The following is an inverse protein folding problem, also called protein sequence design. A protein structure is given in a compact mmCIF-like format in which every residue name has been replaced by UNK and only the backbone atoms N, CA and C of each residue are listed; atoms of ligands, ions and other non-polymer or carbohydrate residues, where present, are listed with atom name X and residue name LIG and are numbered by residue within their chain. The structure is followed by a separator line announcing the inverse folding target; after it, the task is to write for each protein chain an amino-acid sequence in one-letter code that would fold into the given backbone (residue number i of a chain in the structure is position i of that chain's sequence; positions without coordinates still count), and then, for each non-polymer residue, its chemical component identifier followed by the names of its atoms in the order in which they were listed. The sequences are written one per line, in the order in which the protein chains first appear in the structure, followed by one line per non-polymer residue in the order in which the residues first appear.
data_IF_677227497519
#
_entry.id   IF_677227497519
#
_cell.length_a   1.000
_cell.length_b   1.000
_cell.length_c   1.000
_cell.angle_alpha   90.00
_cell.angle_beta   90.00
_cell.angle_gamma   90.00
#
_symmetry.space_group_name_H-M   'P 1'
#
loop_
_entity.id
_entity.type
_entity.pdbx_description
1 polymer ?
#
# COMPACT_ATOMS: atom_id res chain seq x y z
N UNK A 1 -14.33 8.87 -11.48
CA UNK A 1 -15.42 8.60 -10.62
C UNK A 1 -14.93 7.39 -9.92
N UNK A 2 -14.62 7.33 -8.77
CA UNK A 2 -14.20 5.53 -7.96
C UNK A 2 -15.79 5.65 -7.28
N UNK A 3 -17.11 6.03 -7.51
CA UNK A 3 -18.52 5.32 -7.21
C UNK A 3 -18.36 6.11 -5.66
N UNK A 4 -17.66 7.05 -5.21
CA UNK A 4 -17.92 7.88 -3.70
C UNK A 4 -16.74 6.69 -2.97
N UNK A 5 -15.38 6.13 -3.35
CA UNK A 5 -14.84 5.55 -2.80
C UNK A 5 -13.61 6.95 -2.40
N UNK A 6 -13.47 6.84 -1.02
CA UNK A 6 -12.59 8.17 -1.14
C UNK A 6 -11.03 7.34 -0.66
N UNK A 7 -9.91 8.15 -1.37
CA UNK A 7 -8.59 7.07 -1.13
C UNK A 7 -7.79 8.29 -1.04
N UNK A 8 -6.83 8.13 0.31
CA UNK A 8 -6.13 8.77 1.20
C UNK A 8 -4.42 8.92 0.31
N UNK A 9 -4.14 7.61 -0.64
CA UNK A 9 -2.99 7.93 -0.87
C UNK A 9 -3.06 7.03 -2.32
N UNK A 10 -1.53 7.37 -3.24
CA UNK A 10 -1.59 6.26 -4.40
C UNK A 10 -0.16 6.69 -5.02
N UNK A 11 0.38 5.33 -5.44
CA UNK A 11 1.36 5.12 -6.12
C UNK A 11 1.06 4.63 -7.32
N UNK A 12 2.17 5.30 -8.53
CA UNK A 12 2.10 4.96 -10.28
C UNK A 12 3.16 4.23 -10.38
N UNK A 13 3.36 3.36 -11.29
CA UNK A 13 4.20 2.44 -11.79
C UNK A 13 4.69 2.79 -13.49
N UNK A 14 5.52 3.14 -13.48
CA UNK A 14 6.19 3.10 -14.89
C UNK A 14 5.27 2.65 -16.34
N UNK A 15 4.78 1.09 -15.89
CA UNK A 15 3.88 1.05 -16.68
C UNK A 15 2.22 1.58 -16.66
N UNK A 16 2.04 2.39 -16.29
CA UNK A 16 0.74 3.16 -15.74
C UNK A 16 -0.30 2.16 -15.07
N UNK A 17 0.35 1.44 -14.19
CA UNK A 17 -0.65 0.72 -13.20
C UNK A 17 -0.51 2.01 -12.08
N UNK A 18 -2.18 2.08 -11.45
CA UNK A 18 -2.20 2.79 -10.33
C UNK A 18 -2.55 2.05 -9.10
N UNK A 19 -2.05 2.35 -7.90
CA UNK A 19 -1.97 1.46 -7.03
C UNK A 19 -2.75 2.76 -5.95
N UNK A 20 -4.14 2.19 -5.49
CA UNK A 20 -4.73 3.39 -4.45
C UNK A 20 -4.75 2.52 -3.36
N UNK A 21 -5.29 2.99 -1.85
CA UNK A 21 -5.44 2.71 -0.74
C UNK A 21 -7.05 3.21 -0.39
N UNK A 22 -8.06 2.44 0.01
CA UNK A 22 -8.83 3.05 0.89
C UNK A 22 -9.50 2.93 2.01
N UNK A 23 -10.41 3.66 2.82
CA UNK A 23 -11.10 3.61 3.79
C UNK A 23 -11.43 2.19 4.60
N UNK A 24 -11.80 1.73 3.63
CA UNK A 24 -12.48 0.13 3.83
C UNK A 24 -11.13 -0.79 3.81
N UNK A 25 -10.01 0.04 3.68
CA UNK A 25 -8.92 -1.54 3.70
C UNK A 25 -8.44 -2.16 2.76
N UNK A 26 -9.28 -1.47 1.13
CA UNK A 26 -8.76 -2.45 0.42
C UNK A 26 -7.77 -1.51 -0.79
N UNK A 27 -7.09 -2.43 -1.53
CA UNK A 27 -6.35 -2.26 -2.29
C UNK A 27 -7.26 -1.46 -3.87
N UNK A 28 -6.94 -0.53 -4.17
CA UNK A 28 -7.64 -0.25 -5.71
C UNK A 28 -6.45 -0.13 -6.84
N UNK A 29 -6.39 -1.47 -7.58
CA UNK A 29 -5.38 -1.67 -8.64
C UNK A 29 -6.18 -1.29 -9.85
N UNK A 30 -5.65 0.03 -10.77
CA UNK A 30 -6.19 0.51 -11.93
C UNK A 30 -5.22 0.27 -13.19
N UNK A 31 -5.53 -0.78 -13.98
CA UNK A 31 -4.43 -0.64 -15.18
C UNK A 31 -5.27 -1.12 -16.14
N UNK A 32 -5.09 -0.12 -17.45
CA UNK A 32 -5.89 -0.52 -18.83
C UNK A 32 -7.33 -0.06 -18.62
N UNK A 33 -7.72 0.62 -18.10
CA UNK A 33 -9.16 1.17 -17.44
C UNK A 33 -10.25 0.03 -16.91
N UNK A 34 -8.73 -0.28 -16.30
CA UNK A 34 -9.93 -1.78 -15.21
C UNK A 34 -8.97 -1.43 -13.99
N UNK A 35 -10.48 -1.88 -12.80
CA UNK A 35 -10.44 -1.85 -11.90
C UNK A 35 -10.58 -3.04 -10.74
N UNK A 36 -9.50 -3.27 -9.92
CA UNK A 36 -9.52 -4.50 -9.20
C UNK A 36 -9.71 -4.23 -7.74
N UNK A 37 -10.31 -4.60 -6.60
CA UNK A 37 -10.14 -4.50 -5.25
C UNK A 37 -9.51 -5.82 -4.28
N UNK A 38 -8.65 -5.16 -4.03
CA UNK A 38 -8.03 -6.61 -3.19
C UNK A 38 -8.25 -6.49 -1.73
N UNK A 39 -8.74 -7.28 -1.02
CA UNK A 39 -8.86 -6.89 0.73
C UNK A 39 -7.63 -7.10 1.05
N UNK A 40 -7.03 -5.73 1.57
CA UNK A 40 -5.94 -5.42 2.08
C UNK A 40 -5.63 -5.54 3.65
N UNK A 41 -6.97 -4.91 4.48
CA UNK A 41 -6.73 -4.56 5.73
C UNK A 41 -7.73 -4.34 6.47
N UNK A 42 -7.90 -4.61 7.91
CA UNK A 42 -9.41 -4.48 8.61
C UNK A 42 -9.61 -2.98 8.81
N UNK A 43 -8.77 -1.94 8.44
CA UNK A 43 -9.03 -0.34 8.66
C UNK A 43 -8.85 0.13 7.03
N UNK A 44 -9.21 1.60 6.99
CA UNK A 44 -8.55 2.39 5.86
C UNK A 44 -6.66 2.48 5.84
N UNK A 45 -6.79 2.44 4.36
CA UNK A 45 -5.21 2.22 4.12
C UNK A 45 -4.89 3.83 4.03
N UNK A 46 -3.44 3.75 4.86
CA UNK A 46 -3.31 5.37 5.31
C UNK A 46 -1.72 5.72 4.20
N UNK A 47 -1.05 5.13 3.72
CA UNK A 47 -0.72 5.19 2.72
C UNK A 47 -0.23 3.79 1.93
N UNK A 48 0.21 3.45 0.66
CA UNK A 48 0.53 2.79 -0.13
C UNK A 48 2.26 3.40 -0.72
N UNK A 49 3.44 2.88 -0.77
CA UNK A 49 4.27 3.03 -1.39
C UNK A 49 4.82 2.12 -2.27
N UNK A 50 5.54 2.50 -3.75
CA UNK A 50 5.89 1.23 -4.59
C UNK A 50 7.27 1.42 -4.49
N UNK A 51 7.71 0.09 -4.55
CA UNK A 51 9.35 0.05 -5.15
C UNK A 51 9.49 -0.83 -6.04
N UNK A 52 9.40 -0.42 -7.39
CA UNK A 52 9.06 -0.42 -8.61
C UNK A 52 10.35 -1.43 -9.29
N UNK A 53 11.19 -1.18 -9.25
CA UNK A 53 12.72 -2.11 -8.85
C UNK A 53 12.62 -3.29 -8.37
N UNK A 54 11.98 -3.33 -7.58
CA UNK A 54 12.14 -4.87 -6.52
C UNK A 54 10.47 -5.41 -7.00
N UNK A 55 9.60 -4.60 -7.89
CA UNK A 55 8.46 -5.32 -7.96
C UNK A 55 7.79 -5.19 -6.86
N UNK A 56 7.87 -4.69 -5.33
CA UNK A 56 6.85 -4.96 -4.14
C UNK A 56 6.43 -3.36 -4.11
N UNK A 57 4.87 -3.73 -3.27
CA UNK A 57 3.86 -2.39 -3.04
C UNK A 57 4.48 -2.84 -1.05
N UNK A 58 4.20 -1.48 -0.51
CA UNK A 58 3.90 -1.31 0.54
C UNK A 58 2.29 -0.76 0.83
N UNK A 59 1.36 -1.27 2.04
CA UNK A 59 0.62 -0.45 2.55
C UNK A 59 0.40 -0.39 4.30
N UNK A 60 0.12 0.55 4.46
CA UNK A 60 -0.05 0.95 6.06
C UNK A 60 -1.18 1.22 6.26
N UNK A 61 -1.87 0.61 7.44
CA UNK A 61 -2.94 1.12 7.70
C UNK A 61 -3.49 0.88 9.39
N UNK A 62 -4.55 1.67 9.36
CA UNK A 62 -4.95 1.99 10.88
C UNK A 62 -5.47 0.64 12.17
N UNK A 63 -5.34 -0.31 10.83
CA UNK A 63 -5.61 -2.03 11.74
C UNK A 63 -3.63 -1.80 12.38
N UNK A 64 -3.06 -1.02 11.89
CA UNK A 64 -1.86 -1.43 12.87
C UNK A 64 -1.02 -2.10 12.47
N UNK A 65 -1.30 -2.38 11.45
CA UNK A 65 -0.34 -3.25 10.49
C UNK A 65 0.27 -2.77 8.90
N UNK A 66 1.50 -3.13 8.60
CA UNK A 66 1.82 -3.01 7.38
C UNK A 66 2.47 -4.43 6.92
N UNK A 67 1.83 -4.13 5.28
CA UNK A 67 1.61 -5.22 4.43
C UNK A 67 2.56 -4.83 3.30
N UNK A 68 3.35 -6.12 3.12
CA UNK A 68 4.00 -5.97 1.85
C UNK A 68 3.68 -7.07 0.89
N UNK A 69 3.12 -6.58 0.02
CA UNK A 69 3.15 -7.03 -1.85
C UNK A 69 4.21 -7.87 -2.56
N UNK A 70 3.83 -8.96 -3.20
CA UNK A 70 4.29 -8.49 -4.52
C UNK A 70 3.68 -7.97 -6.09
N UNK A 71 3.76 -7.25 -6.56
CA UNK A 71 3.28 -6.92 -7.27
C UNK A 71 3.86 -7.11 -8.86
N UNK A 72 4.80 -7.97 -8.84
CA UNK A 72 5.86 -8.56 -10.69
C UNK A 72 4.36 -9.22 -11.48
N UNK A 73 3.14 -9.75 -10.96
CA UNK A 73 2.40 -10.27 -11.51
C UNK A 73 1.12 -9.81 -11.56
N UNK A 74 1.60 -8.35 -11.53
CA UNK A 74 -0.17 -7.54 -11.60
C UNK A 74 -1.06 -7.43 -10.77
N UNK A 75 -1.53 -8.38 -10.43
CA UNK A 75 -2.34 -8.74 -8.90
C UNK A 75 -1.50 -8.53 -7.72
N UNK A 76 -1.35 -7.18 -6.77
CA UNK A 76 -0.88 -7.72 -5.69
C UNK A 76 -0.69 -8.93 -4.94
N UNK A 77 0.09 -9.66 -4.65
CA UNK A 77 -0.15 -10.99 -3.72
C UNK A 77 0.74 -10.88 -2.19
N UNK A 78 -0.14 -10.95 -1.07
CA UNK A 78 0.46 -10.89 0.15
C UNK A 78 1.50 -11.75 0.09
N UNK A 79 2.76 -10.80 1.03
CA UNK A 79 4.05 -11.55 0.28
C UNK A 79 4.59 -11.51 2.18
N UNK A 80 3.88 -10.68 2.89
CA UNK A 80 4.51 -11.08 4.61
C UNK A 80 3.45 -9.39 5.16
N UNK A 81 3.10 -9.83 6.53
CA UNK A 81 2.25 -8.51 7.56
C UNK A 81 3.17 -8.39 9.24
N UNK A 82 3.24 -7.13 8.90
CA UNK A 82 3.80 -7.11 10.58
C UNK A 82 3.32 -5.85 11.48
N UNK A 83 2.65 -6.31 12.65
CA UNK A 83 2.10 -5.39 13.57
C UNK A 83 3.18 -4.43 13.68
N UNK A 84 2.94 -2.87 13.94
CA UNK A 84 3.44 -1.78 13.80
C UNK A 84 3.35 -1.36 15.22
N UNK A 85 4.94 -1.40 15.78
CA UNK A 85 4.88 -0.91 17.09
C UNK A 85 3.86 0.35 17.60
N UNK A 86 3.24 1.03 18.95
CA UNK A 86 2.66 1.77 18.83
C UNK A 86 2.83 3.27 18.85
N UNK A 87 4.62 3.42 18.39
CA UNK A 87 5.36 4.32 18.08
C UNK A 87 5.22 4.97 17.16
N UNK A 88 4.82 3.70 15.77
CA UNK A 88 5.26 4.46 14.71
C UNK A 88 3.46 4.56 14.11
N UNK A 89 3.21 5.37 13.46
CA UNK A 89 1.84 6.30 13.27
C UNK A 89 1.23 5.79 11.90
N UNK A 90 1.09 4.71 11.22
CA UNK A 90 0.85 4.09 9.76
C UNK A 90 0.52 5.17 8.57
N UNK A 91 0.98 6.22 8.72
CA UNK A 91 0.76 7.91 7.48
C UNK A 91 2.08 7.64 6.84
N UNK A 92 3.44 7.28 6.66
CA UNK A 92 4.72 7.19 6.09
C UNK A 92 5.52 6.12 6.78
N UNK A 93 5.85 5.45 5.26
CA UNK A 93 7.06 4.94 5.23
C UNK A 93 8.10 4.96 3.75
N UNK A 94 9.23 4.83 3.92
CA UNK A 94 9.97 4.55 2.46
C UNK A 94 10.83 3.03 2.53
N UNK A 95 10.75 2.73 1.45
CA UNK A 95 12.38 1.92 1.06
C UNK A 95 13.31 2.56 1.10
N UNK A 96 14.17 2.07 1.69
CA UNK A 96 15.80 2.73 2.09
C UNK A 96 16.68 1.85 1.42
N UNK A 97 17.89 1.65 1.45
CA UNK A 97 19.37 0.87 0.79
C UNK A 97 18.58 -0.69 1.12
N UNK A 98 19.50 -1.42 0.49
CA UNK A 98 19.24 -2.73 0.70
C UNK A 98 18.16 -3.63 0.74
N UNK A 99 17.33 -4.19 2.47
CA UNK A 99 16.76 -4.54 2.34
C UNK A 99 15.22 -3.93 3.27
N UNK A 100 16.00 -2.45 3.73
CA UNK A 100 15.47 -2.11 4.96
C UNK A 100 14.06 -1.28 4.43
N UNK A 101 13.66 -1.03 5.32
CA UNK A 101 12.38 -0.24 5.31
C UNK A 101 12.14 0.88 6.51
N UNK A 102 12.15 2.16 6.51
CA UNK A 102 12.19 2.76 7.72
C UNK A 102 10.95 3.43 7.63
N UNK A 103 10.25 3.99 8.70
CA UNK A 103 9.17 4.34 9.24
C UNK A 103 9.54 5.90 9.72
N UNK A 104 7.95 7.26 10.00
CA UNK A 104 8.21 8.36 10.44
C UNK A 104 7.71 7.99 11.88
N UNK A 105 8.04 8.10 12.89
CA UNK A 105 7.78 7.73 14.26
C UNK A 105 7.17 9.90 14.59
N UNK A 106 6.55 9.80 15.77
CA UNK A 106 6.36 11.11 16.16
C UNK A 106 6.70 11.07 17.96
N UNK A 107 7.77 11.75 18.07
CA UNK A 107 8.03 11.99 19.88
C UNK A 107 7.16 12.81 20.97
#
# INVERSE_FOLDING_TARGET
DLGGVETDTVAIGGNGTVYAGNDEGELIVLRGGERHFVPAHDAGIKRVVLGEERGLLISLSYDRTMRLWDVSAGTPQLRDSVALPPVVWPRTCAFAAGSEIVFGTFG
#
